data_IF_444563217550
#
_entry.id   IF_444563217550
#
_cell.length_a   1.000
_cell.length_b   1.000
_cell.length_c   1.000
_cell.angle_alpha   90.00
_cell.angle_beta   90.00
_cell.angle_gamma   90.00
#
_symmetry.space_group_name_H-M   'P 1'
#
loop_
_entity.id
_entity.type
_entity.pdbx_description
1 polymer ?
#
# COMPACT_ATOMS: atom_id res chain seq x y z
N UNK A 1 -29.00 46.79 25.12
CA UNK A 1 -29.46 45.67 26.04
C UNK A 1 -29.49 44.27 25.40
N UNK A 2 -28.90 42.95 26.25
CA UNK A 2 -27.86 42.69 25.64
C UNK A 2 -28.81 41.21 25.54
N UNK A 3 -28.44 40.94 24.52
CA UNK A 3 -28.21 38.98 23.68
C UNK A 3 -26.79 38.42 23.84
N UNK A 4 -26.59 38.00 25.11
CA UNK A 4 -25.94 37.01 25.17
C UNK A 4 -26.41 35.69 24.21
N UNK A 5 -25.80 35.45 23.14
CA UNK A 5 -25.85 34.33 22.01
C UNK A 5 -24.05 33.89 22.17
N UNK A 6 -24.23 33.15 23.09
CA UNK A 6 -22.97 32.35 23.71
C UNK A 6 -22.89 31.01 22.33
N UNK A 7 -22.47 31.32 21.02
CA UNK A 7 -22.12 30.52 19.78
C UNK A 7 -20.82 29.83 20.54
N UNK A 8 -21.01 28.93 20.41
CA UNK A 8 -19.81 27.72 20.43
C UNK A 8 -18.23 28.01 19.83
N UNK A 9 -17.45 28.28 20.44
CA UNK A 9 -16.21 28.15 19.81
C UNK A 9 -15.72 26.69 19.78
N UNK A 10 -16.17 26.90 18.47
CA UNK A 10 -15.62 25.39 17.75
C UNK A 10 -14.43 25.58 17.13
N UNK A 11 -13.33 25.26 17.88
CA UNK A 11 -11.86 25.09 17.43
C UNK A 11 -12.06 24.51 15.80
N UNK A 12 -11.84 25.67 15.37
CA UNK A 12 -11.20 25.13 14.13
C UNK A 12 -9.63 24.49 14.08
N UNK A 13 -9.76 23.53 14.47
CA UNK A 13 -8.14 23.13 14.18
C UNK A 13 -7.31 22.91 12.73
N UNK A 14 -6.57 23.28 12.33
CA UNK A 14 -6.21 23.22 10.71
C UNK A 14 -6.22 21.61 10.61
N UNK A 15 -7.54 20.76 10.71
CA UNK A 15 -7.45 19.47 9.94
C UNK A 15 -7.82 20.00 8.44
N UNK A 16 -6.92 20.83 7.79
CA UNK A 16 -6.89 20.71 6.61
C UNK A 16 -6.87 19.07 6.06
N UNK A 17 -8.32 18.82 5.43
CA UNK A 17 -8.64 18.02 4.75
C UNK A 17 -7.38 18.46 3.43
N UNK A 18 -6.27 17.59 3.73
CA UNK A 18 -5.10 17.57 2.40
C UNK A 18 -5.78 16.93 1.96
N UNK A 19 -6.36 17.36 0.60
CA UNK A 19 -6.19 16.17 -0.59
C UNK A 19 -6.72 14.82 -0.57
N UNK A 20 -7.58 14.84 -1.03
CA UNK A 20 -8.21 13.39 -0.81
C UNK A 20 -8.10 12.04 -1.71
N UNK A 21 -6.83 12.68 -2.89
CA UNK A 21 -6.80 12.49 -3.84
C UNK A 21 -4.90 12.43 -4.32
N UNK A 22 -4.24 12.24 -3.39
CA UNK A 22 -2.52 11.90 -3.35
C UNK A 22 -2.72 10.80 -4.30
N UNK A 23 -2.04 10.74 -5.54
CA UNK A 23 -0.88 9.57 -5.95
C UNK A 23 -0.65 8.29 -4.56
N UNK A 24 -0.71 7.39 -5.42
CA UNK A 24 -0.14 6.39 -4.31
C UNK A 24 1.02 6.30 -3.66
N UNK A 25 1.28 7.74 -2.84
CA UNK A 25 2.70 7.59 -2.47
C UNK A 25 2.86 6.59 -1.10
N UNK A 26 2.34 5.16 -1.43
CA UNK A 26 3.57 4.48 -0.83
C UNK A 26 4.75 4.68 -0.71
N UNK A 27 5.39 4.75 0.46
CA UNK A 27 6.57 5.24 0.74
C UNK A 27 7.29 3.87 0.52
N UNK A 28 8.81 3.82 0.53
CA UNK A 28 9.26 2.72 0.07
C UNK A 28 9.25 1.97 1.48
N UNK A 29 9.85 2.25 2.63
CA UNK A 29 9.64 1.94 3.43
C UNK A 29 7.97 0.88 4.22
N UNK A 30 7.03 1.47 3.65
CA UNK A 30 5.36 1.12 4.35
C UNK A 30 5.33 -0.25 2.75
N UNK A 31 5.93 -0.39 1.93
CA UNK A 31 5.75 -0.62 0.77
C UNK A 31 6.62 -2.25 0.93
N UNK A 32 7.55 -2.27 1.24
CA UNK A 32 8.68 -3.29 1.78
C UNK A 32 7.81 -3.92 2.90
N UNK A 33 7.16 -2.92 4.56
CA UNK A 33 6.79 -3.82 5.36
C UNK A 33 5.38 -4.11 5.21
N UNK A 34 4.64 -3.84 3.98
CA UNK A 34 3.50 -4.69 3.44
C UNK A 34 3.75 -5.81 2.69
N UNK A 35 4.97 -6.11 1.85
CA UNK A 35 5.45 -6.78 0.95
C UNK A 35 5.92 -8.06 1.82
N UNK A 36 6.85 -7.65 3.28
CA UNK A 36 7.09 -8.92 3.38
C UNK A 36 5.99 -9.02 4.77
N UNK A 37 5.09 -8.79 5.20
CA UNK A 37 4.33 -9.36 5.80
C UNK A 37 3.42 -10.53 5.58
N UNK A 38 3.35 -10.13 4.17
CA UNK A 38 2.17 -10.92 3.07
C UNK A 38 3.23 -11.64 2.40
N UNK A 39 4.62 -12.26 2.69
CA UNK A 39 5.38 -12.91 1.51
C UNK A 39 5.32 -12.98 0.31
N UNK A 40 4.97 -11.83 -0.56
CA UNK A 40 4.15 -11.89 -1.65
C UNK A 40 4.91 -11.33 -2.88
N UNK A 41 6.50 -11.11 -2.34
CA UNK A 41 7.70 -10.44 -3.38
C UNK A 41 8.24 -11.08 -4.25
N UNK A 42 7.82 -12.57 -4.30
CA UNK A 42 8.03 -13.37 -5.67
C UNK A 42 6.72 -13.59 -6.37
N UNK A 43 5.55 -13.40 -5.98
CA UNK A 43 4.31 -13.39 -6.51
C UNK A 43 4.44 -11.53 -7.22
N UNK A 44 4.69 -10.68 -6.91
CA UNK A 44 4.91 -9.22 -7.35
C UNK A 44 5.76 -9.25 -8.31
N UNK A 45 6.88 -9.86 -8.31
CA UNK A 45 7.98 -9.98 -9.36
C UNK A 45 7.67 -10.66 -10.57
N UNK A 46 6.86 -11.86 -10.55
CA UNK A 46 6.31 -12.38 -11.93
C UNK A 46 5.20 -11.61 -11.96
N UNK A 47 4.56 -11.11 -11.56
CA UNK A 47 3.36 -10.11 -11.96
C UNK A 47 3.89 -8.86 -12.99
N UNK A 48 4.86 -8.25 -12.19
CA UNK A 48 5.72 -7.04 -13.20
C UNK A 48 6.88 -7.43 -14.25
N UNK A 49 6.53 -8.97 -14.07
CA UNK A 49 7.64 -9.52 -15.42
C UNK A 49 6.47 -10.28 -17.03
N UNK A 50 4.82 -9.65 -16.53
CA UNK A 50 3.86 -10.80 -16.97
C UNK A 50 4.07 -12.16 -17.01
N UNK A 51 4.83 -12.58 -16.49
CA UNK A 51 4.60 -14.27 -15.99
C UNK A 51 2.93 -14.59 -15.19
N UNK A 52 3.07 -15.62 -15.60
CA UNK A 52 1.51 -16.33 -15.22
C UNK A 52 1.49 -16.85 -13.30
N UNK A 53 0.49 -16.25 -12.68
CA UNK A 53 0.65 -16.37 -11.09
C UNK A 53 -0.16 -17.97 -10.92
N UNK A 54 0.37 -18.51 -10.30
CA UNK A 54 0.22 -19.79 -9.38
C UNK A 54 -0.89 -19.59 -8.50
N UNK A 55 -1.26 -20.94 -8.15
CA UNK A 55 -2.48 -21.05 -6.80
C UNK A 55 -1.82 -20.23 -5.79
N UNK A 56 -0.52 -20.60 -5.37
CA UNK A 56 0.28 -20.75 -4.23
C UNK A 56 -0.13 -18.39 -4.37
N UNK A 57 0.30 -18.01 -4.90
CA UNK A 57 0.58 -16.47 -5.37
C UNK A 57 -0.49 -15.55 -4.84
N UNK A 58 -2.01 -16.12 -4.87
CA UNK A 58 -3.25 -14.99 -4.67
C UNK A 58 -3.36 -14.80 -3.41
N UNK A 59 -3.42 -15.96 -2.67
CA UNK A 59 -3.30 -15.89 -0.91
C UNK A 59 -2.39 -13.82 -0.51
N UNK A 60 -1.10 -14.41 -0.81
CA UNK A 60 0.09 -13.48 -0.25
C UNK A 60 -0.19 -12.12 -0.90
N UNK A 61 -1.20 -12.20 -2.08
CA UNK A 61 -1.10 -10.54 -2.87
C UNK A 61 -2.71 -10.06 -2.22
N UNK A 62 -3.72 -10.97 -1.80
CA UNK A 62 -4.54 -10.32 -1.40
C UNK A 62 -4.60 -10.11 0.04
N UNK A 63 -3.71 -10.90 0.87
CA UNK A 63 -3.34 -10.44 2.16
C UNK A 63 -2.43 -9.06 2.27
N UNK A 64 -1.57 -8.42 1.12
CA UNK A 64 -0.88 -7.28 1.02
C UNK A 64 -1.68 -6.08 0.80
N UNK A 65 -3.11 -6.45 0.20
CA UNK A 65 -4.12 -5.64 -0.05
C UNK A 65 -5.06 -5.18 1.39
N UNK A 66 -5.01 -5.91 2.44
CA UNK A 66 -5.44 -6.22 3.41
C UNK A 66 -4.87 -5.50 4.05
N UNK A 67 -3.33 -5.74 4.40
CA UNK A 67 -2.18 -4.98 5.23
C UNK A 67 -2.36 -3.06 4.32
N UNK A 68 -2.08 -3.06 3.52
CA UNK A 68 -2.78 -1.57 2.91
C UNK A 68 -3.73 -0.85 3.07
N UNK A 69 -4.66 -1.55 3.17
CA UNK A 69 -6.27 -1.42 3.33
C UNK A 69 -6.09 -0.60 4.88
N UNK A 70 -5.49 -1.77 5.54
CA UNK A 70 -5.83 -1.66 7.17
C UNK A 70 -4.93 0.17 7.71
N UNK A 71 -3.99 0.42 6.71
CA UNK A 71 -2.86 1.17 7.10
C UNK A 71 -3.53 2.56 6.56
N UNK A 72 -4.95 2.37 5.49
CA UNK A 72 -5.34 3.63 5.00
C UNK A 72 -4.75 3.50 3.79
N UNK A 73 -4.07 2.81 2.80
CA UNK A 73 -3.87 2.88 1.57
C UNK A 73 -4.25 2.25 0.73
N UNK A 74 -4.74 2.50 -0.98
CA UNK A 74 -5.36 1.54 -1.54
C UNK A 74 -4.58 0.08 -2.41
N UNK A 75 -5.91 -0.55 -2.50
CA UNK A 75 -4.97 -1.85 -2.78
C UNK A 75 -4.17 -1.45 -4.18
N UNK A 76 -2.71 -2.50 -3.73
CA UNK A 76 -1.58 -2.26 -4.88
C UNK A 76 -2.12 -3.57 -6.18
N UNK A 77 -3.06 -4.58 -5.58
CA UNK A 77 -3.41 -5.86 -7.04
C UNK A 77 -5.23 -5.66 -6.85
N UNK A 78 -5.48 -5.50 -8.00
CA UNK A 78 -6.79 -5.92 -8.09
C UNK A 78 -7.21 -7.12 -8.12
N UNK A 79 -8.27 -8.42 -7.85
CA UNK A 79 -8.67 -9.84 -8.31
C UNK A 79 -9.95 -9.39 -9.02
N UNK A 80 -10.22 -9.87 -10.24
CA UNK A 80 -11.50 -9.87 -11.12
C UNK A 80 -11.47 -11.15 -11.48
N UNK A 81 -12.29 -12.08 -10.37
CA UNK A 81 -12.38 -13.25 -10.80
C UNK A 81 -11.56 -14.51 -10.93
N UNK A 82 -10.92 -15.11 -11.39
CA UNK A 82 -9.40 -15.70 -11.74
C UNK A 82 -8.15 -14.84 -11.86
N UNK A 83 -8.23 -13.49 -12.36
CA UNK A 83 -7.68 -13.21 -12.66
C UNK A 83 -7.23 -11.90 -11.76
N UNK A 84 -5.96 -11.40 -11.37
CA UNK A 84 -5.05 -10.79 -10.42
C UNK A 84 -4.35 -9.72 -11.16
N UNK A 85 -4.39 -8.96 -10.81
CA UNK A 85 -3.48 -7.80 -11.99
C UNK A 85 -2.94 -6.90 -10.78
N UNK A 86 -2.27 -5.86 -11.51
CA UNK A 86 -1.53 -4.46 -10.63
C UNK A 86 -2.77 -3.55 -10.60
N UNK A 87 -3.07 -2.91 -9.50
CA UNK A 87 -3.67 -1.61 -9.65
C UNK A 87 -3.39 -0.21 -10.67
N UNK A 88 -4.23 0.40 -11.04
CA UNK A 88 -3.51 1.37 -11.57
C UNK A 88 -3.26 1.80 -10.92
N UNK A 89 -1.65 2.73 -12.12
CA UNK A 89 -0.45 3.29 -10.76
C UNK A 89 0.44 2.67 -9.86
N UNK A 90 -0.12 1.41 -9.62
CA UNK A 90 0.74 0.53 -8.69
C UNK A 90 1.80 -0.18 -9.43
N UNK A 91 1.66 -0.23 -10.66
CA UNK A 91 2.76 -0.95 -11.75
C UNK A 91 4.12 0.09 -11.66
N UNK A 92 3.86 1.50 -11.46
CA UNK A 92 5.30 2.41 -11.11
C UNK A 92 5.46 2.63 -9.79
N UNK A 93 4.59 2.01 -8.91
CA UNK A 93 5.40 2.38 -7.58
C UNK A 93 5.93 1.06 -7.36
N UNK A 94 5.31 -0.03 -7.64
CA UNK A 94 6.10 -1.43 -7.71
C UNK A 94 7.52 -1.45 -8.16
N UNK A 95 7.65 -0.92 -9.49
CA UNK A 95 8.65 -0.50 -10.35
C UNK A 95 9.65 0.08 -9.36
N UNK A 96 9.52 1.75 -9.19
CA UNK A 96 10.18 2.39 -8.23
C UNK A 96 10.72 1.45 -6.98
N UNK A 97 9.71 0.91 -6.42
CA UNK A 97 9.86 0.48 -5.07
C UNK A 97 11.26 -0.76 -5.38
N UNK A 98 11.42 -1.81 -6.39
CA UNK A 98 11.82 -2.75 -7.22
C UNK A 98 13.48 -2.40 -6.84
N UNK A 99 13.51 -1.00 -7.62
CA UNK A 99 14.70 -0.31 -8.01
C UNK A 99 15.39 0.41 -6.99
N UNK A 100 14.29 0.81 -6.26
CA UNK A 100 14.73 1.65 -4.81
C UNK A 100 16.01 0.57 -3.84
N UNK A 101 17.14 2.01 -3.23
CA UNK A 101 17.87 1.43 -2.23
C UNK A 101 17.31 0.45 -0.87
N UNK A 102 16.34 0.92 -0.90
CA UNK A 102 15.67 0.05 0.38
C UNK A 102 15.18 -1.03 -0.16
N UNK A 103 15.35 -1.51 -1.04
CA UNK A 103 15.01 -2.80 -1.20
C UNK A 103 16.38 -3.57 -1.43
N UNK A 104 16.97 -2.87 -1.98
CA UNK A 104 18.64 -3.16 -2.75
C UNK A 104 19.48 -3.42 -1.27
N UNK A 105 19.11 -2.48 -0.21
CA UNK A 105 19.10 -2.99 1.26
C UNK A 105 19.08 -4.11 1.63
N UNK A 106 17.77 -4.87 1.49
CA UNK A 106 17.49 -5.97 2.02
C UNK A 106 18.30 -7.36 1.97
N UNK A 107 18.22 -7.78 3.55
CA UNK A 107 18.93 -8.97 3.26
C UNK A 107 18.01 -9.96 3.78
N UNK A 108 18.31 -10.87 2.78
CA UNK A 108 16.89 -12.33 2.33
C UNK A 108 17.20 -13.06 3.77
N UNK A 109 18.25 -13.24 4.73
CA UNK A 109 18.25 -13.79 5.75
C UNK A 109 17.86 -13.47 7.01
N UNK A 110 18.03 -11.93 7.08
CA UNK A 110 16.89 -11.53 8.43
C UNK A 110 15.92 -11.56 8.27
N UNK A 111 14.87 -11.42 7.33
CA UNK A 111 13.37 -10.97 7.49
C UNK A 111 12.22 -12.41 7.15
N UNK A 112 13.39 -13.73 7.75
CA UNK A 112 12.81 -14.75 8.35
C UNK A 112 12.60 -15.32 9.61
N UNK A 113 13.29 -14.55 10.28
CA UNK A 113 13.27 -14.62 11.95
C UNK A 113 12.47 -13.65 12.74
N UNK A 114 11.21 -13.94 12.88
CA UNK A 114 10.13 -13.75 13.71
C UNK A 114 9.39 -14.98 14.05
#
# INVERSE_FOLDING_TARGET
MNREQRDSETTFGPLQLKNLWEPHILRDFELRVIMQMADCEGAVCRLLAGEPLGPSDRAPLEVANHVAKTKGFRPLFVASGQELRISDGGETVLLGFFESDVWSGRNPRQTRRA
#
